data_IF_854799969648
#
_entry.id   IF_854799969648
#
_cell.length_a   1.000
_cell.length_b   1.000
_cell.length_c   1.000
_cell.angle_alpha   90.00
_cell.angle_beta   90.00
_cell.angle_gamma   90.00
#
_symmetry.space_group_name_H-M   'P 1'
#
loop_
_entity.id
_entity.type
_entity.pdbx_description
1 polymer ?
#
# COMPACT_ATOMS: atom_id res chain seq x y z
N UNK A 1 -1.16 -4.44 71.30
CA UNK A 1 -1.41 -4.97 69.41
C UNK A 1 -1.98 -4.11 68.54
N UNK A 2 -1.53 -3.24 68.39
CA UNK A 2 -2.77 -2.66 66.90
C UNK A 2 -1.74 -2.32 65.69
N UNK A 3 -1.52 -3.07 64.72
CA UNK A 3 -0.77 -3.14 63.56
C UNK A 3 -1.61 -2.40 62.87
N UNK A 4 -1.34 -1.24 62.25
CA UNK A 4 -1.81 -0.53 61.90
C UNK A 4 -1.19 -0.36 60.32
N UNK A 5 -1.66 -1.10 59.20
CA UNK A 5 -1.34 -1.75 57.87
C UNK A 5 -1.82 -0.20 56.92
N UNK A 6 -0.69 0.60 56.71
CA UNK A 6 -0.69 1.68 55.40
C UNK A 6 -0.74 0.99 54.28
N UNK A 7 -2.15 0.75 53.38
CA UNK A 7 -2.04 0.21 52.15
C UNK A 7 -1.69 1.84 51.29
N UNK A 8 -0.22 1.21 50.95
CA UNK A 8 0.43 2.01 49.79
C UNK A 8 -0.09 1.80 48.82
N UNK A 9 -1.34 2.85 48.55
CA UNK A 9 -2.12 2.68 46.61
C UNK A 9 -0.85 3.80 46.10
N UNK A 10 0.11 3.12 45.70
CA UNK A 10 0.66 3.75 44.50
C UNK A 10 0.10 3.83 42.93
N UNK A 11 -0.98 4.87 42.59
CA UNK A 11 -1.22 5.29 41.64
C UNK A 11 0.01 5.36 40.53
N UNK A 12 0.01 4.03 39.69
CA UNK A 12 1.25 4.39 38.51
C UNK A 12 0.03 5.38 37.49
N UNK A 13 0.65 6.44 37.29
CA UNK A 13 0.42 7.10 36.14
C UNK A 13 0.39 6.13 34.87
N UNK A 14 -0.73 5.96 34.43
CA UNK A 14 -0.61 4.96 32.89
C UNK A 14 -0.45 6.07 32.15
N UNK A 15 0.58 6.26 31.57
CA UNK A 15 1.14 7.26 30.55
C UNK A 15 0.29 6.71 28.87
N UNK A 16 -0.97 7.73 29.20
CA UNK A 16 -1.75 7.16 27.82
C UNK A 16 -0.84 7.94 26.86
N UNK A 17 -0.04 6.98 26.19
CA UNK A 17 0.51 7.70 24.58
C UNK A 17 -0.72 7.32 24.07
N UNK A 18 -1.38 8.88 23.79
CA UNK A 18 -1.81 9.56 22.62
C UNK A 18 -0.94 9.92 21.67
N UNK A 19 -0.68 8.79 20.66
CA UNK A 19 0.09 9.10 19.39
C UNK A 19 -1.02 10.09 18.88
N UNK A 20 -0.94 11.10 18.23
CA UNK A 20 -2.24 12.19 17.67
C UNK A 20 -2.12 11.49 15.96
N UNK A 21 -2.51 9.79 16.09
CA UNK A 21 -3.08 9.52 14.43
C UNK A 21 -3.72 10.93 13.93
N UNK A 22 -3.54 11.42 12.94
CA UNK A 22 -4.11 12.19 11.99
C UNK A 22 -5.12 11.07 11.46
N UNK A 23 -6.56 11.20 12.19
CA UNK A 23 -7.63 10.68 11.81
C UNK A 23 -8.71 11.25 10.73
N UNK A 24 -8.59 10.75 9.45
CA UNK A 24 -9.53 11.02 8.55
C UNK A 24 -10.85 10.70 8.20
N UNK A 25 -11.38 10.11 9.13
CA UNK A 25 -12.73 9.46 9.75
C UNK A 25 -12.29 8.34 9.50
N UNK A 26 -13.62 7.34 9.68
CA UNK A 26 -14.06 6.03 9.07
C UNK A 26 -14.77 6.26 8.01
N UNK A 27 -15.00 5.12 6.73
CA UNK A 27 -15.88 4.86 5.92
C UNK A 27 -16.43 3.76 5.33
N UNK A 28 -17.25 3.31 4.66
CA UNK A 28 -17.87 2.17 4.65
C UNK A 28 -17.29 1.16 3.80
N UNK A 29 -17.05 -0.31 4.44
CA UNK A 29 -16.21 -1.25 3.62
C UNK A 29 -16.28 -2.67 4.53
N UNK A 30 -15.58 -3.47 4.13
CA UNK A 30 -15.83 -4.62 4.16
C UNK A 30 -14.43 -5.70 4.49
N UNK A 31 -14.21 -6.15 5.35
CA UNK A 31 -13.13 -6.60 5.75
C UNK A 31 -13.33 -8.28 5.30
N UNK A 32 -12.38 -8.54 4.39
CA UNK A 32 -12.42 -10.47 4.89
C UNK A 32 -11.11 -11.43 5.66
N UNK A 33 -11.53 -12.04 6.45
CA UNK A 33 -10.98 -12.34 6.90
C UNK A 33 -9.66 -14.14 6.62
N UNK A 34 -9.25 -14.50 6.84
CA UNK A 34 -8.34 -15.73 6.04
C UNK A 34 -8.88 -16.54 6.75
N UNK A 35 -9.77 -17.02 7.21
CA UNK A 35 -10.49 -17.85 7.63
C UNK A 35 -11.96 -18.13 6.93
N UNK A 36 -11.79 -17.24 6.29
CA UNK A 36 -13.21 -16.67 5.27
C UNK A 36 -14.91 -16.08 5.60
N UNK A 37 -15.04 -15.50 6.78
CA UNK A 37 -15.75 -14.90 7.89
C UNK A 37 -15.37 -13.31 6.95
N UNK A 38 -16.49 -12.28 6.34
CA UNK A 38 -16.69 -11.27 6.00
C UNK A 38 -17.36 -10.48 7.26
N UNK A 39 -16.92 -9.16 7.25
CA UNK A 39 -17.49 -8.17 8.28
C UNK A 39 -17.90 -7.09 7.02
N UNK A 40 -19.02 -6.71 7.69
CA UNK A 40 -19.42 -5.32 7.07
C UNK A 40 -19.71 -4.46 8.28
N UNK A 41 -18.29 -2.72 8.24
CA UNK A 41 -18.02 -1.86 8.87
C UNK A 41 -17.59 -0.71 8.33
N UNK A 42 -16.93 -0.36 9.35
CA UNK A 42 -16.74 1.39 8.86
C UNK A 42 -14.86 1.08 9.62
N UNK A 43 -13.98 1.39 8.08
CA UNK A 43 -13.04 1.34 8.13
C UNK A 43 -12.15 2.46 8.24
N UNK A 44 -11.51 2.51 9.34
CA UNK A 44 -10.57 4.03 9.26
C UNK A 44 -9.68 4.52 8.21
N UNK A 45 -9.60 5.48 7.62
CA UNK A 45 -9.33 6.11 6.60
C UNK A 45 -7.35 6.36 7.17
N UNK A 46 -6.43 5.55 6.51
CA UNK A 46 -5.16 5.94 6.84
C UNK A 46 -4.27 6.38 5.59
N UNK A 47 -3.60 7.49 5.47
CA UNK A 47 -2.51 7.35 4.52
C UNK A 47 -1.27 6.09 4.50
N UNK A 48 -1.16 5.89 6.01
CA UNK A 48 -0.33 4.01 5.54
C UNK A 48 -0.75 3.71 6.55
N UNK A 49 -1.24 2.39 5.94
CA UNK A 49 -1.59 1.60 7.31
C UNK A 49 -0.01 0.70 8.17
N UNK A 50 -0.50 1.08 9.22
CA UNK A 50 0.28 -0.22 10.13
C UNK A 50 0.01 -1.71 10.23
N UNK A 51 0.47 -2.51 11.39
CA UNK A 51 0.47 -3.84 11.38
C UNK A 51 -1.12 -4.24 11.90
N UNK A 52 -2.12 -3.28 12.27
CA UNK A 52 -3.31 -3.64 12.34
C UNK A 52 -4.05 -2.64 11.67
N UNK A 53 -5.72 -2.70 11.04
CA UNK A 53 -6.46 -2.09 10.34
C UNK A 53 -7.66 -1.78 11.82
N UNK A 54 -7.85 -0.67 12.03
CA UNK A 54 -8.72 0.28 12.92
C UNK A 54 -10.42 0.62 12.05
N UNK A 55 -11.07 -0.37 12.42
CA UNK A 55 -12.64 -0.62 12.15
C UNK A 55 -13.86 -0.30 13.14
N UNK A 56 -15.05 -0.18 12.92
CA UNK A 56 -16.07 0.08 13.71
C UNK A 56 -17.32 -0.84 13.19
N UNK A 57 -18.22 -1.28 14.37
CA UNK A 57 -19.12 -2.02 13.42
C UNK A 57 -20.42 -1.17 13.20
N UNK A 58 -20.67 0.13 13.59
CA UNK A 58 -21.49 1.41 13.64
C UNK A 58 -21.03 2.34 13.96
N UNK A 59 -21.83 3.83 13.73
CA UNK A 59 -20.77 5.01 13.77
C UNK A 59 -20.66 5.48 15.16
N UNK A 60 -22.03 4.53 15.52
CA UNK A 60 -21.74 5.34 17.41
C UNK A 60 -20.67 3.94 18.22
N UNK A 61 -20.68 3.19 17.30
CA UNK A 61 -19.86 2.24 18.21
C UNK A 61 -18.13 2.51 18.31
N UNK A 62 -17.43 1.26 19.29
CA UNK A 62 -16.25 1.35 19.30
C UNK A 62 -15.15 1.19 18.45
N UNK A 63 -13.78 1.53 18.61
CA UNK A 63 -13.14 1.45 17.78
C UNK A 63 -12.34 -0.08 18.10
N UNK A 64 -12.36 -0.58 16.71
CA UNK A 64 -11.80 -2.32 17.13
C UNK A 64 -10.91 -2.60 16.35
N UNK A 65 -9.60 -3.21 16.53
CA UNK A 65 -8.72 -3.31 15.97
C UNK A 65 -8.71 -4.87 14.86
N UNK A 66 -8.25 -4.81 13.92
CA UNK A 66 -7.70 -6.03 13.46
C UNK A 66 -6.30 -6.49 13.07
N UNK A 67 -5.31 -7.69 13.09
CA UNK A 67 -4.16 -7.80 12.94
C UNK A 67 -4.23 -8.20 11.08
N UNK A 68 -3.09 -8.01 10.69
CA UNK A 68 -2.93 -8.23 9.02
C UNK A 68 -2.70 -9.68 9.09
N UNK A 69 -1.97 -10.59 10.15
CA UNK A 69 -1.80 -11.59 10.23
C UNK A 69 -3.19 -12.55 9.68
N UNK A 70 -4.94 -11.85 10.61
CA UNK A 70 -5.51 -12.35 10.30
C UNK A 70 -6.47 -12.33 9.13
N UNK A 71 -6.38 -10.78 8.56
CA UNK A 71 -6.68 -10.21 7.61
C UNK A 71 -6.33 -10.64 6.24
N UNK A 72 -7.41 -11.15 5.02
CA UNK A 72 -6.78 -11.74 3.61
C UNK A 72 -6.97 -10.23 2.98
N UNK A 73 -8.05 -9.75 3.13
CA UNK A 73 -8.23 -8.24 1.98
C UNK A 73 -9.27 -7.83 2.44
N UNK A 74 -9.65 -6.15 2.29
CA UNK A 74 -10.72 -5.03 2.76
C UNK A 74 -10.85 -4.31 1.28
N UNK A 75 -12.21 -3.92 1.43
CA UNK A 75 -12.86 -3.54 0.50
C UNK A 75 -13.17 -1.47 1.35
N UNK A 76 -12.48 -0.88 0.69
CA UNK A 76 -13.47 0.33 1.35
C UNK A 76 -13.13 1.14 0.56
N UNK A 77 -14.38 2.83 0.46
CA UNK A 77 -14.33 4.06 -0.85
C UNK A 77 -14.42 3.32 -2.10
N UNK A 78 -14.91 2.38 -2.57
CA UNK A 78 -14.82 1.65 -3.61
C UNK A 78 -13.44 1.24 -4.69
N UNK A 79 -12.29 1.04 -3.41
CA UNK A 79 -10.81 0.49 -3.55
C UNK A 79 -10.69 -0.50 -2.92
N UNK A 80 -9.84 -1.82 -3.57
CA UNK A 80 -9.63 -3.10 -2.74
C UNK A 80 -7.88 -2.78 -1.76
N UNK A 81 -7.72 -3.84 -0.98
CA UNK A 81 -6.81 -3.26 -0.19
C UNK A 81 -6.43 -4.68 0.66
N UNK A 82 -5.12 -5.22 -0.18
CA UNK A 82 -4.72 -6.30 0.26
C UNK A 82 -3.55 -6.76 1.24
N UNK A 83 -3.46 -7.77 1.72
CA UNK A 83 -2.33 -7.69 2.64
C UNK A 83 -1.27 -8.67 1.67
N UNK A 84 -0.24 -7.78 1.70
CA UNK A 84 0.81 -8.53 0.70
C UNK A 84 1.92 -8.87 1.80
N UNK A 85 2.91 -9.83 1.61
CA UNK A 85 4.09 -9.86 2.40
C UNK A 85 5.58 -9.69 1.46
N UNK A 86 5.98 -8.81 1.77
CA UNK A 86 7.76 -8.15 1.37
C UNK A 86 8.32 -8.82 2.47
N UNK A 87 9.50 -8.31 2.20
CA UNK A 87 10.81 -8.89 2.90
C UNK A 87 11.02 -7.83 3.87
N UNK A 88 10.18 -6.76 4.54
CA UNK A 88 10.34 -6.42 5.65
C UNK A 88 8.69 -6.66 6.85
N UNK A 89 8.25 -7.58 6.01
CA UNK A 89 7.18 -7.59 6.73
C UNK A 89 5.50 -8.03 5.86
N UNK A 90 4.41 -7.96 6.83
CA UNK A 90 3.21 -7.63 5.99
C UNK A 90 3.01 -5.87 5.62
N UNK A 91 2.05 -5.74 4.73
CA UNK A 91 2.01 -4.36 4.80
C UNK A 91 0.83 -4.55 3.79
N UNK A 92 -0.62 -3.62 3.89
CA UNK A 92 -1.36 -3.42 3.14
C UNK A 92 -1.04 -2.42 2.08
N UNK A 93 -1.80 -3.08 0.89
CA UNK A 93 -1.25 -2.49 -0.24
C UNK A 93 -3.00 -2.13 -1.61
N UNK A 94 -2.87 -1.02 -1.69
CA UNK A 94 -4.27 -0.58 -2.46
C UNK A 94 -3.66 -1.59 -3.99
N UNK A 95 -4.96 -2.33 -4.55
CA UNK A 95 -4.87 -3.46 -5.86
C UNK A 95 -5.29 -1.99 -6.29
N UNK A 96 -4.48 -2.14 -7.71
CA UNK A 96 -4.26 -1.40 -8.84
C UNK A 96 -4.97 -1.59 -9.82
N UNK A 97 -4.92 -2.94 -10.40
CA UNK A 97 -4.75 -3.83 -11.42
C UNK A 97 -4.58 -5.16 -10.82
N UNK A 98 -5.41 -6.16 -11.48
CA UNK A 98 -5.28 -7.47 -11.82
C UNK A 98 -5.22 -8.05 -12.99
N UNK A 99 -4.13 -9.25 -12.84
CA UNK A 99 -4.29 -9.97 -14.74
C UNK A 99 -3.16 -10.88 -14.62
N UNK A 100 -2.79 -11.13 -16.14
CA UNK A 100 -1.42 -11.63 -16.17
C UNK A 100 -0.35 -11.75 -15.26
N UNK A 101 -0.21 -9.91 -14.42
CA UNK A 101 0.61 -9.21 -13.62
C UNK A 101 -0.61 -8.27 -12.92
N UNK A 102 -0.25 -8.42 -11.37
CA UNK A 102 -0.76 -8.08 -10.41
C UNK A 102 0.25 -6.58 -10.11
N UNK A 103 -0.92 -5.84 -10.19
CA UNK A 103 -0.38 -4.40 -9.56
C UNK A 103 -0.52 -3.63 -8.13
N UNK A 104 0.18 -3.31 -6.89
CA UNK A 104 0.01 -2.51 -5.74
C UNK A 104 0.32 -1.38 -5.84
N UNK A 105 -0.01 -0.84 -4.40
CA UNK A 105 0.59 0.54 -4.13
C UNK A 105 0.29 0.56 -2.90
N UNK A 106 1.28 1.13 -1.71
CA UNK A 106 1.08 1.85 -0.69
C UNK A 106 2.04 3.07 -0.41
N UNK A 107 1.46 3.56 0.78
CA UNK A 107 2.50 5.23 1.11
C UNK A 107 3.11 4.56 1.95
N UNK A 108 4.40 5.64 1.93
CA UNK A 108 5.45 5.22 3.30
C UNK A 108 5.27 6.46 3.29
N UNK A 109 5.24 7.14 4.80
CA UNK A 109 5.56 8.50 5.61
C UNK A 109 6.89 8.47 6.24
N UNK A 110 7.76 9.39 5.39
CA UNK A 110 9.05 9.42 6.33
C UNK A 110 9.19 10.53 7.19
N UNK A 111 9.63 10.99 8.25
CA UNK A 111 8.99 12.20 9.22
C UNK A 111 10.48 12.64 9.04
N UNK A 112 11.20 13.52 8.40
CA UNK A 112 12.04 14.37 8.14
C UNK A 112 12.58 14.83 9.87
N UNK A 113 13.60 14.79 10.70
CA UNK A 113 13.75 15.07 11.83
C UNK A 113 14.18 16.49 11.71
N UNK A 114 13.41 17.62 12.30
CA UNK A 114 13.44 18.78 12.56
C UNK A 114 14.71 19.10 12.99
N UNK A 115 15.85 19.24 12.54
CA UNK A 115 17.11 20.53 13.36
C UNK A 115 16.87 21.61 13.13
N UNK A 116 16.06 21.41 14.37
CA UNK A 116 15.99 23.35 14.61
C UNK A 116 15.82 23.97 16.21
N UNK A 117 17.59 24.44 16.74
CA UNK A 117 17.02 24.94 17.74
C UNK A 117 16.06 26.18 18.09
N UNK A 118 14.95 26.11 19.02
CA UNK A 118 14.11 27.50 19.06
C UNK A 118 13.60 27.00 20.61
N UNK A 119 13.69 27.88 21.38
CA UNK A 119 13.25 28.18 22.29
C UNK A 119 11.92 28.51 22.08
N UNK A 120 10.54 27.85 22.89
CA UNK A 120 9.25 27.92 23.09
C UNK A 120 8.43 28.19 21.93
N UNK A 121 8.26 26.71 21.23
CA UNK A 121 7.22 27.05 19.68
C UNK A 121 6.82 25.56 19.52
N UNK A 122 5.65 25.59 18.73
CA UNK A 122 5.06 23.91 18.23
C UNK A 122 5.80 23.05 17.68
N UNK A 123 5.87 22.30 17.90
CA UNK A 123 6.31 21.60 16.84
C UNK A 123 5.99 20.80 15.56
N UNK A 124 5.97 21.35 14.35
CA UNK A 124 5.20 20.78 12.97
C UNK A 124 6.24 20.06 12.54
N UNK A 125 6.22 18.63 12.88
CA UNK A 125 7.11 17.67 11.87
C UNK A 125 6.47 17.56 10.71
N UNK A 126 6.90 18.04 9.93
CA UNK A 126 6.54 17.65 7.92
C UNK A 126 6.75 16.54 7.95
N UNK A 127 6.50 14.99 7.56
CA UNK A 127 6.28 14.25 6.88
C UNK A 127 6.24 14.40 5.43
N UNK A 128 6.96 13.10 4.69
CA UNK A 128 7.25 13.47 3.00
C UNK A 128 6.16 11.87 3.15
N UNK A 129 5.67 12.13 1.94
CA UNK A 129 5.13 10.81 1.45
C UNK A 129 5.32 10.08 0.39
N UNK A 130 6.08 8.91 0.34
CA UNK A 130 6.31 8.33 -0.94
C UNK A 130 5.45 7.38 -1.05
N UNK A 131 4.97 6.91 -2.32
CA UNK A 131 4.44 6.38 -3.26
C UNK A 131 5.53 5.09 -3.88
N UNK A 132 5.12 3.98 -3.07
CA UNK A 132 5.32 2.32 -3.85
C UNK A 132 4.52 1.89 -4.97
N UNK A 133 5.33 0.87 -5.43
CA UNK A 133 4.66 0.20 -6.44
C UNK A 133 5.23 -1.45 -6.29
N UNK A 134 4.96 -1.85 -5.92
CA UNK A 134 4.68 -3.39 -5.63
C UNK A 134 4.35 -4.57 -7.25
N UNK A 135 4.60 -5.17 -7.26
CA UNK A 135 4.55 -6.54 -8.82
C UNK A 135 4.15 -7.67 -8.35
N UNK A 136 3.08 -8.06 -8.29
CA UNK A 136 3.14 -9.75 -8.68
C UNK A 136 2.73 -10.28 -10.18
N UNK A 137 3.90 -11.10 -10.34
CA UNK A 137 3.52 -11.82 -11.70
C UNK A 137 3.80 -13.63 -10.86
N UNK A 138 3.07 -14.43 -11.17
CA UNK A 138 3.33 -15.92 -11.41
C UNK A 138 3.82 -16.13 -9.85
N UNK A 139 3.50 -15.42 -8.81
CA UNK A 139 3.79 -15.48 -7.49
C UNK A 139 4.94 -14.91 -7.16
N UNK A 140 6.09 -14.40 -8.02
CA UNK A 140 6.93 -13.59 -7.85
C UNK A 140 6.52 -12.02 -7.46
N UNK A 141 6.58 -11.70 -6.04
CA UNK A 141 6.53 -10.46 -5.89
C UNK A 141 7.92 -9.70 -5.70
N UNK A 142 7.75 -8.02 -6.21
CA UNK A 142 8.69 -7.37 -6.23
C UNK A 142 8.49 -5.90 -5.75
N UNK A 143 9.32 -5.15 -5.84
CA UNK A 143 8.79 -3.44 -5.31
C UNK A 143 10.09 -3.08 -6.62
N UNK A 144 9.07 -1.86 -6.54
CA UNK A 144 9.44 -1.60 -8.57
C UNK A 144 10.10 -0.30 -7.98
N UNK A 145 11.59 0.33 -7.87
CA UNK A 145 11.69 1.45 -7.68
C UNK A 145 12.30 2.18 -8.79
N UNK A 146 11.96 3.67 -9.10
CA UNK A 146 11.57 4.59 -9.83
C UNK A 146 13.71 4.31 -10.88
N UNK A 147 14.29 4.35 -10.36
CA UNK A 147 15.37 4.22 -11.10
C UNK A 147 15.80 2.72 -11.58
N UNK A 148 14.87 2.03 -11.37
CA UNK A 148 15.33 0.47 -11.58
C UNK A 148 14.41 0.07 -12.63
N UNK A 149 13.23 0.84 -12.79
CA UNK A 149 11.82 0.80 -13.63
C UNK A 149 12.05 0.10 -14.34
N UNK A 150 12.27 0.74 -15.45
CA UNK A 150 12.58 0.22 -16.84
C UNK A 150 12.92 -1.02 -16.98
N UNK A 151 14.40 -1.24 -16.58
CA UNK A 151 15.09 -2.67 -16.69
C UNK A 151 14.49 -3.81 -16.28
N UNK A 152 13.24 -3.68 -14.77
CA UNK A 152 12.62 -4.59 -14.06
C UNK A 152 11.35 -4.64 -15.37
N UNK A 153 10.60 -4.19 -15.51
CA UNK A 153 9.58 -4.08 -16.43
C UNK A 153 9.87 -5.00 -17.75
N UNK A 154 11.10 -4.33 -18.43
CA UNK A 154 11.66 -5.17 -19.39
C UNK A 154 11.72 -6.14 -19.63
N UNK A 155 12.24 -6.87 -18.64
CA UNK A 155 12.39 -8.06 -18.15
C UNK A 155 10.99 -8.96 -18.01
N UNK A 156 10.07 -8.38 -16.67
CA UNK A 156 8.63 -8.97 -16.36
C UNK A 156 8.06 -8.89 -17.75
N UNK A 157 8.12 -8.11 -19.14
CA UNK A 157 7.41 -7.93 -19.94
C UNK A 157 8.11 -8.87 -21.65
N UNK A 158 8.52 -9.70 -21.24
CA UNK A 158 9.45 -10.56 -22.57
C UNK A 158 8.77 -11.70 -22.46
N UNK A 159 7.36 -11.78 -22.46
CA UNK A 159 6.43 -12.61 -23.26
C UNK A 159 5.65 -11.28 -23.82
N UNK A 160 5.99 -10.24 -23.83
CA UNK A 160 5.01 -9.07 -24.99
C UNK A 160 5.81 -8.02 -25.32
N UNK A 161 6.90 -8.50 -26.37
CA UNK A 161 7.60 -7.82 -27.16
C UNK A 161 7.04 -6.45 -27.08
N UNK A 162 5.89 -6.23 -27.65
CA UNK A 162 5.62 -4.81 -28.26
C UNK A 162 5.34 -3.52 -26.72
N UNK A 163 5.57 -4.33 -25.64
CA UNK A 163 5.12 -4.06 -24.44
C UNK A 163 6.68 -3.70 -23.85
N UNK A 164 7.41 -5.14 -23.59
CA UNK A 164 8.99 -4.33 -23.18
C UNK A 164 9.55 -3.76 -24.30
N UNK A 165 9.08 -3.80 -25.51
CA UNK A 165 9.49 -2.28 -26.74
C UNK A 165 9.20 -0.66 -26.27
N UNK A 166 7.84 -0.45 -25.69
CA UNK A 166 7.54 0.75 -25.65
C UNK A 166 8.31 1.37 -23.93
N UNK A 167 8.55 -0.09 -23.19
CA UNK A 167 9.07 0.93 -21.86
C UNK A 167 10.67 0.90 -22.31
N UNK A 168 11.18 -0.23 -23.38
CA UNK A 168 12.54 0.12 -23.39
C UNK A 168 12.93 1.62 -24.60
N UNK A 169 12.14 2.17 -25.02
CA UNK A 169 11.97 3.54 -26.10
C UNK A 169 11.83 4.76 -24.95
N UNK A 170 11.11 4.48 -24.13
CA UNK A 170 11.06 5.33 -22.96
C UNK A 170 9.87 5.67 -23.17
N UNK A 171 8.47 5.15 -23.57
CA UNK A 171 7.30 5.29 -24.21
C UNK A 171 6.70 5.92 -22.75
N UNK A 172 6.99 5.62 -21.20
CA UNK A 172 6.33 5.60 -19.70
C UNK A 172 7.52 6.33 -19.18
N UNK A 173 6.85 7.01 -18.03
CA UNK A 173 7.34 7.40 -17.02
C UNK A 173 6.71 6.64 -15.55
N UNK A 174 8.13 6.44 -14.85
CA UNK A 174 7.65 5.86 -13.73
C UNK A 174 5.91 6.46 -12.86
N UNK A 175 5.15 7.13 -12.99
CA UNK A 175 4.27 7.71 -12.56
C UNK A 175 3.12 7.00 -12.85
N UNK A 176 3.35 6.22 -14.93
CA UNK A 176 2.56 5.92 -15.40
C UNK A 176 2.56 4.27 -15.63
N UNK A 177 3.12 3.73 -13.86
CA UNK A 177 2.95 2.57 -13.58
C UNK A 177 1.98 1.34 -13.47
N UNK A 178 0.59 2.58 -13.50
CA UNK A 178 -0.89 1.76 -13.52
C UNK A 178 -0.86 1.64 -14.94
N UNK A 179 -1.01 2.31 -15.52
CA UNK A 179 -1.13 2.34 -17.41
C UNK A 179 -0.49 1.29 -18.30
N UNK A 180 0.64 1.64 -17.71
CA UNK A 180 2.01 -0.19 -18.38
C UNK A 180 1.33 -0.98 -17.82
N UNK A 181 0.78 -1.15 -16.63
CA UNK A 181 0.45 -2.50 -15.98
C UNK A 181 -0.89 -2.80 -17.03
N UNK A 182 -1.99 -1.94 -16.99
CA UNK A 182 -2.97 -2.28 -17.87
C UNK A 182 -2.69 -2.38 -19.03
N UNK A 183 -2.01 -1.98 -19.74
CA UNK A 183 -1.46 -2.32 -21.47
C UNK A 183 -0.49 -3.13 -21.39
N UNK A 184 0.09 -3.73 -20.70
CA UNK A 184 0.42 -5.17 -20.38
C UNK A 184 -0.65 -6.19 -20.11
N UNK A 185 -1.20 -6.52 -19.43
CA UNK A 185 -2.45 -6.99 -19.18
C UNK A 185 -3.72 -7.50 -20.37
N UNK A 186 -3.76 -6.34 -21.22
CA UNK A 186 -4.32 -6.09 -22.07
C UNK A 186 -3.49 -6.68 -23.88
N UNK A 187 -2.17 -6.74 -23.34
CA UNK A 187 -1.38 -7.06 -24.69
C UNK A 187 -2.02 -8.84 -24.70
N UNK A 188 -2.63 -9.04 -26.08
CA UNK A 188 -2.31 -10.06 -26.69
C UNK A 188 -1.06 -10.40 -27.09
N UNK A 189 -0.41 -11.70 -26.55
CA UNK A 189 0.83 -11.92 -27.28
C UNK A 189 0.86 -11.94 -28.71
N UNK A 190 2.12 -11.63 -29.08
CA UNK A 190 2.69 -11.98 -30.36
C UNK A 190 2.30 -10.73 -31.29
N UNK A 191 3.26 -10.14 -32.02
CA UNK A 191 3.42 -9.11 -33.06
C UNK A 191 2.33 -9.01 -33.85
N UNK A 192 1.65 -8.17 -34.45
CA UNK A 192 1.81 -7.71 -35.84
C UNK A 192 3.12 -7.65 -36.33
N UNK A 193 3.37 -8.80 -37.21
CA UNK A 193 4.75 -8.25 -38.39
C UNK A 193 4.19 -6.73 -39.17
N UNK A 194 5.10 -5.65 -38.88
CA UNK A 194 5.27 -4.44 -39.43
C UNK A 194 5.50 -5.46 -40.61
N UNK A 195 5.20 -5.85 -41.83
CA UNK A 195 5.18 -6.04 -43.26
C UNK A 195 5.67 -4.50 -43.16
N UNK A 196 6.99 -3.96 -43.47
CA UNK A 196 7.77 -3.18 -44.59
C UNK A 196 7.46 -3.65 -45.62
N UNK A 197 6.46 -3.21 -46.32
CA UNK A 197 6.11 -2.95 -47.78
C UNK A 197 7.20 -2.24 -48.21
N UNK A 198 8.55 -3.27 -48.86
CA UNK A 198 9.60 -2.25 -49.63
C UNK A 198 8.61 -1.83 -50.84
N UNK A 199 8.36 -0.53 -51.31
CA UNK A 199 8.27 -0.17 -52.24
C UNK A 199 9.41 0.16 -53.33
N UNK A 200 8.99 -1.15 -54.47
CA UNK A 200 9.89 -1.10 -55.41
C UNK A 200 9.97 -0.46 -56.40
N UNK A 201 10.89 0.54 -56.41
CA UNK A 201 11.10 1.64 -57.93
C UNK A 201 11.09 0.82 -59.02
N UNK A 202 9.91 0.78 -59.24
CA UNK A 202 9.78 0.54 -60.74
C UNK A 202 10.30 2.08 -61.82
#
# INVERSE_FOLDING_TARGET
MKILISLLFLLAPQAIHAQSKINWGFMNGVIHLKKGDSLLCLVERQVAYGQTILYKLSQNGDTKEISLAELNYFTANKKTFKVVSLNNGLQVMEVLDTGKIAIYTFNEIKYQPTKRNISAGTKTTKGDIFIHYVINKAGTIQEVKEPDFKVVLKQLFNDCQRMAGKVSRGDYLFEDMQQIIRDYNNCKGEYCEHTTSAAQPG
#
